data_IF_877699962907
#
_entry.id   IF_877699962907
#
_cell.length_a   1.000
_cell.length_b   1.000
_cell.length_c   1.000
_cell.angle_alpha   90.00
_cell.angle_beta   90.00
_cell.angle_gamma   90.00
#
_symmetry.space_group_name_H-M   'P 1'
#
loop_
_entity.id
_entity.type
_entity.pdbx_description
1 polymer ?
#
# COMPACT_ATOMS: atom_id res chain seq x y z
N UNK A 1 -9.70 -6.62 -5.38
CA UNK A 1 -10.11 -6.66 -3.95
C UNK A 1 -9.35 -5.37 -3.55
N UNK A 2 -8.45 -4.44 -4.26
CA UNK A 2 -8.13 -2.79 -3.90
C UNK A 2 -9.40 -1.96 -4.10
N UNK A 3 -9.50 -2.27 -5.67
CA UNK A 3 -10.97 -1.88 -6.41
C UNK A 3 -12.04 -1.71 -5.43
N UNK A 4 -12.07 -2.50 -4.54
CA UNK A 4 -13.59 -2.97 -3.91
C UNK A 4 -13.63 -2.22 -2.42
N UNK A 5 -12.44 -2.16 -1.96
CA UNK A 5 -11.87 -1.42 -0.83
C UNK A 5 -12.04 0.29 -1.18
N UNK A 6 -11.67 0.57 -2.18
CA UNK A 6 -11.74 1.88 -2.32
C UNK A 6 -12.24 2.49 -2.59
N UNK A 7 -13.78 2.02 -3.43
CA UNK A 7 -14.97 2.26 -3.75
C UNK A 7 -16.04 1.96 -2.79
N UNK A 8 -15.87 1.24 -1.93
CA UNK A 8 -16.45 0.87 -0.19
C UNK A 8 -16.30 1.75 0.54
N UNK A 9 -14.81 2.82 0.69
CA UNK A 9 -14.26 3.47 1.35
C UNK A 9 -15.16 5.15 0.73
N UNK A 10 -14.88 5.33 -0.77
CA UNK A 10 -16.23 6.19 -0.82
C UNK A 10 -17.28 5.95 -0.84
N UNK A 11 -18.09 5.03 -0.53
CA UNK A 11 -19.43 5.15 -0.44
C UNK A 11 -19.79 5.18 1.04
N UNK A 12 -18.87 5.04 2.22
CA UNK A 12 -18.99 5.00 2.94
C UNK A 12 -19.72 6.46 3.91
N UNK A 13 -19.22 7.57 3.04
CA UNK A 13 -19.31 8.98 3.81
C UNK A 13 -20.72 9.85 3.58
N UNK A 14 -21.35 9.61 4.32
CA UNK A 14 -22.81 10.49 4.82
C UNK A 14 -22.51 11.71 5.45
N UNK A 15 -21.11 12.20 5.58
CA UNK A 15 -20.84 13.91 6.05
C UNK A 15 -19.80 14.51 5.30
N UNK A 16 -19.68 15.40 4.51
CA UNK A 16 -19.05 16.11 3.62
C UNK A 16 -17.46 16.01 4.03
N UNK A 17 -16.85 15.83 5.42
CA UNK A 17 -15.66 16.39 5.81
C UNK A 17 -14.90 14.73 6.00
N UNK A 18 -16.36 14.01 6.00
CA UNK A 18 -15.23 12.26 6.22
C UNK A 18 -15.44 11.68 4.62
N UNK A 19 -16.09 12.48 4.05
CA UNK A 19 -16.33 12.05 2.18
C UNK A 19 -14.67 12.20 2.09
N UNK A 20 -14.25 13.37 2.17
CA UNK A 20 -12.98 14.14 1.83
C UNK A 20 -11.58 12.86 2.42
N UNK A 21 -12.11 12.49 3.64
CA UNK A 21 -11.32 11.65 4.26
C UNK A 21 -11.04 10.25 4.09
N UNK A 22 -12.32 9.86 3.41
CA UNK A 22 -12.63 8.43 2.61
C UNK A 22 -11.91 8.51 1.56
N UNK A 23 -12.10 9.36 0.60
CA UNK A 23 -11.51 9.69 -0.72
C UNK A 23 -10.05 10.16 -0.64
N UNK A 24 -9.38 10.51 0.33
CA UNK A 24 -7.78 10.33 0.44
C UNK A 24 -7.41 9.08 0.76
N UNK A 25 -7.93 8.03 1.56
CA UNK A 25 -7.71 7.09 2.18
C UNK A 25 -7.62 6.23 0.90
N UNK A 26 -8.92 6.51 0.20
CA UNK A 26 -8.68 5.79 -1.21
C UNK A 26 -7.79 6.17 -2.01
N UNK A 27 -7.52 7.18 -2.06
CA UNK A 27 -6.46 7.58 -3.25
C UNK A 27 -5.26 7.15 -2.60
N UNK A 28 -4.45 7.64 -1.44
CA UNK A 28 -3.65 6.87 -0.31
C UNK A 28 -3.29 5.43 -1.22
N UNK A 29 -4.19 4.33 -1.00
CA UNK A 29 -4.24 2.91 -1.33
C UNK A 29 -3.72 2.54 -2.35
N UNK A 30 -4.76 3.25 -3.68
CA UNK A 30 -4.52 3.38 -4.74
C UNK A 30 -3.03 3.49 -4.92
N UNK A 31 -2.84 4.83 -5.40
CA UNK A 31 -1.49 5.45 -5.36
C UNK A 31 -0.67 4.49 -4.63
N UNK A 32 -0.42 3.69 -3.27
CA UNK A 32 0.54 2.75 -2.59
C UNK A 32 0.55 1.67 -3.73
N UNK A 33 -0.73 1.13 -3.82
CA UNK A 33 -0.95 -0.16 -4.21
C UNK A 33 -0.33 -0.48 -5.81
N UNK A 34 -0.68 0.35 -6.92
CA UNK A 34 -0.61 0.55 -8.08
C UNK A 34 0.52 1.38 -8.68
N UNK A 35 1.10 1.97 -7.48
CA UNK A 35 2.38 2.76 -8.19
C UNK A 35 3.31 1.98 -7.69
N UNK A 36 3.48 1.05 -6.35
CA UNK A 36 4.40 0.54 -6.41
C UNK A 36 4.47 -0.71 -7.26
N UNK A 37 3.09 -1.21 -7.12
CA UNK A 37 3.28 -2.75 -8.15
C UNK A 37 3.83 -2.17 -9.81
N UNK A 38 3.96 -1.17 -10.43
CA UNK A 38 4.57 -0.35 -11.03
C UNK A 38 6.21 -0.38 -10.88
N UNK A 39 6.69 -0.15 -10.03
CA UNK A 39 7.75 0.28 -9.08
C UNK A 39 8.54 -0.65 -9.30
N UNK A 40 7.78 -2.16 -8.60
CA UNK A 40 7.94 -3.39 -8.60
C UNK A 40 8.64 -4.07 -9.89
N UNK A 41 7.48 -4.08 -11.10
CA UNK A 41 7.90 -4.11 -12.29
C UNK A 41 8.87 -3.77 -13.38
N UNK A 42 9.29 -2.60 -13.01
CA UNK A 42 10.59 -1.81 -13.27
C UNK A 42 11.79 -2.34 -12.48
N UNK A 43 12.26 -2.34 -11.34
CA UNK A 43 12.73 -3.29 -10.76
C UNK A 43 13.49 -4.58 -10.98
N UNK A 44 11.92 -5.55 -11.26
CA UNK A 44 12.60 -6.89 -11.76
C UNK A 44 13.15 -6.91 -13.05
N UNK A 45 12.69 -5.64 -14.50
CA UNK A 45 13.37 -5.84 -15.40
C UNK A 45 14.53 -5.47 -15.55
N UNK A 46 15.19 -4.56 -14.60
CA UNK A 46 16.73 -3.67 -14.37
C UNK A 46 17.41 -4.73 -13.95
N UNK A 47 17.08 -5.56 -12.66
CA UNK A 47 17.87 -6.19 -12.06
C UNK A 47 18.10 -7.73 -12.37
N UNK A 48 16.98 -8.41 -12.81
CA UNK A 48 17.08 -9.85 -13.77
C UNK A 48 17.43 -10.74 -13.07
N UNK A 49 17.41 -10.78 -11.52
CA UNK A 49 17.51 -11.32 -10.53
C UNK A 49 17.15 -13.64 -10.76
N UNK A 50 17.65 -14.28 -11.22
CA UNK A 50 17.38 -15.71 -10.79
C UNK A 50 16.67 -16.18 -9.96
N UNK A 51 15.70 -17.15 -9.71
CA UNK A 51 15.13 -17.64 -8.70
C UNK A 51 15.48 -18.33 -7.77
N UNK A 52 15.55 -18.75 -6.65
CA UNK A 52 16.67 -19.80 -5.95
C UNK A 52 16.04 -21.40 -6.78
N UNK A 53 17.49 -22.37 -7.08
CA UNK A 53 17.34 -23.56 -7.79
C UNK A 53 16.68 -24.16 -7.17
N UNK A 54 16.02 -24.62 -5.96
CA UNK A 54 15.22 -25.35 -5.27
C UNK A 54 13.68 -24.99 -4.65
N UNK A 55 13.30 -24.50 -5.88
CA UNK A 55 12.03 -23.68 -5.64
C UNK A 55 10.97 -24.69 -6.55
N UNK A 56 10.95 -25.76 -5.70
CA UNK A 56 10.54 -26.81 -6.19
C UNK A 56 8.95 -26.71 -6.98
N UNK A 57 8.42 -27.55 -7.21
CA UNK A 57 7.50 -28.45 -8.68
C UNK A 57 6.34 -27.74 -8.00
N UNK A 58 5.53 -26.62 -7.04
CA UNK A 58 4.58 -26.11 -6.69
C UNK A 58 4.59 -24.28 -7.14
N UNK A 59 6.30 -23.95 -7.71
CA UNK A 59 5.88 -22.73 -8.65
C UNK A 59 6.11 -22.15 -9.62
N UNK A 60 6.27 -22.39 -11.41
CA UNK A 60 7.10 -22.26 -12.26
C UNK A 60 6.37 -19.92 -11.93
N UNK A 61 7.44 -19.60 -11.91
CA UNK A 61 7.17 -17.83 -11.67
C UNK A 61 8.27 -18.08 -12.63
N UNK A 62 7.80 -17.29 -13.94
CA UNK A 62 8.66 -17.06 -15.37
C UNK A 62 9.14 -15.51 -15.38
N UNK A 63 8.39 -14.78 -13.88
CA UNK A 63 9.63 -13.26 -13.90
C UNK A 63 11.15 -13.77 -13.18
N UNK A 64 11.37 -12.49 -12.81
CA UNK A 64 12.69 -12.42 -11.81
C UNK A 64 12.16 -12.54 -10.65
N UNK A 65 13.53 -12.64 -9.82
CA UNK A 65 13.11 -13.02 -8.54
C UNK A 65 13.00 -11.73 -7.66
N UNK A 66 13.88 -10.23 -7.92
CA UNK A 66 14.45 -9.36 -7.12
C UNK A 66 13.67 -8.00 -7.81
N UNK A 67 12.61 -7.20 -7.17
CA UNK A 67 12.18 -7.48 -5.71
C UNK A 67 11.05 -8.50 -5.79
N UNK A 68 10.92 -9.31 -4.27
CA UNK A 68 9.64 -9.87 -4.31
C UNK A 68 8.47 -8.91 -4.09
N UNK A 69 7.19 -9.02 -5.64
CA UNK A 69 6.09 -8.47 -5.75
C UNK A 69 5.42 -8.94 -4.81
N UNK A 70 5.05 -9.66 -3.88
CA UNK A 70 4.10 -10.87 -2.76
C UNK A 70 4.75 -9.66 -1.60
N UNK A 71 5.96 -9.23 -1.47
CA UNK A 71 6.43 -8.89 -0.55
C UNK A 71 6.40 -7.28 -0.11
N UNK A 72 6.45 -6.59 -1.49
CA UNK A 72 5.89 -5.12 -1.74
C UNK A 72 4.78 -5.14 -2.08
N UNK A 73 3.95 -5.95 -2.30
CA UNK A 73 2.43 -5.74 -2.02
C UNK A 73 1.47 -5.78 -0.60
N UNK A 74 2.29 -6.78 0.09
CA UNK A 74 2.43 -7.11 1.41
C UNK A 74 2.27 -5.96 2.23
N UNK A 75 3.01 -4.82 2.08
CA UNK A 75 3.63 -3.39 2.56
C UNK A 75 2.46 -2.45 2.37
N UNK A 76 2.18 -2.76 0.52
CA UNK A 76 1.74 -1.66 0.17
C UNK A 76 -0.20 -1.62 0.12
N UNK A 77 -0.55 -2.86 0.58
CA UNK A 77 -1.95 -3.09 0.40
C UNK A 77 -2.63 -3.14 1.62
N UNK A 78 -1.71 -4.54 2.76
CA UNK A 78 -2.59 -4.57 3.72
C UNK A 78 -1.74 -3.51 5.06
N UNK A 79 -0.30 -3.78 4.82
CA UNK A 79 -0.54 -2.65 5.76
C UNK A 79 -0.65 -1.02 5.85
N UNK A 80 -1.20 -0.91 4.31
CA UNK A 80 -1.70 0.20 4.15
C UNK A 80 -2.94 0.44 4.69
N UNK A 81 -3.77 -0.86 4.31
CA UNK A 81 -5.42 -1.16 4.81
C UNK A 81 -5.28 -0.78 6.12
N UNK A 82 -4.27 -1.44 7.45
CA UNK A 82 -4.14 -1.32 8.96
C UNK A 82 -3.75 0.27 9.32
N UNK A 83 -2.97 0.68 8.54
CA UNK A 83 -3.16 1.77 8.50
C UNK A 83 -4.34 2.90 8.73
N UNK A 84 -5.05 2.83 7.45
CA UNK A 84 -6.52 3.07 7.26
C UNK A 84 -7.38 3.01 8.16
N UNK A 85 -7.12 1.58 8.75
CA UNK A 85 -8.61 1.32 9.50
C UNK A 85 -7.75 1.95 11.22
N UNK A 86 -6.72 2.13 11.83
CA UNK A 86 -6.56 3.00 12.42
C UNK A 86 -6.83 4.32 12.66
N UNK A 87 -7.37 5.10 11.52
CA UNK A 87 -7.38 6.28 11.42
C UNK A 87 -9.18 6.48 11.06
N UNK A 88 -9.27 5.39 10.37
CA UNK A 88 -11.02 5.80 9.91
C UNK A 88 -11.98 5.02 11.01
N UNK A 89 -11.56 3.93 11.67
CA UNK A 89 -12.50 2.88 12.64
C UNK A 89 -12.55 3.65 13.72
N UNK A 90 -13.53 3.82 14.92
CA UNK A 90 -13.28 4.45 15.96
C UNK A 90 -13.71 3.27 16.88
N UNK A 91 -13.07 3.58 18.40
CA UNK A 91 -12.62 3.05 19.71
C UNK A 91 -11.90 1.73 19.37
N UNK A 92 -12.15 0.98 19.99
CA UNK A 92 -10.99 -0.49 20.26
C UNK A 92 -10.82 -1.26 19.27
N UNK A 93 -12.49 -1.38 18.12
CA UNK A 93 -12.44 -1.75 16.53
C UNK A 93 -11.57 -1.85 16.04
N UNK A 94 -10.80 -0.80 15.91
CA UNK A 94 -9.58 -0.39 15.04
C UNK A 94 -8.86 -1.21 15.34
N UNK A 95 -8.18 -1.76 16.33
CA UNK A 95 -7.35 -2.37 16.46
C UNK A 95 -7.48 -3.87 16.51
N UNK A 96 -8.60 -4.55 16.21
CA UNK A 96 -8.55 -6.00 16.42
C UNK A 96 -8.52 -5.74 14.48
N UNK A 97 -9.12 -4.86 14.24
CA UNK A 97 -9.20 -5.06 12.42
C UNK A 97 -7.94 -4.49 12.30
N UNK A 98 -7.04 -3.76 12.54
CA UNK A 98 -5.79 -3.05 11.84
C UNK A 98 -4.46 -4.17 12.30
N UNK A 99 -4.36 -4.65 13.55
CA UNK A 99 -3.01 -5.49 14.08
C UNK A 99 -2.93 -6.87 12.70
N UNK A 100 -4.20 -7.68 12.90
CA UNK A 100 -4.09 -8.69 11.73
C UNK A 100 -3.57 -8.45 9.97
N UNK A 101 -4.23 -6.91 10.01
CA UNK A 101 -3.90 -6.58 8.51
C UNK A 101 -2.15 -5.86 8.65
N UNK A 102 -1.59 -5.25 9.53
CA UNK A 102 -0.13 -4.76 9.98
C UNK A 102 0.79 -5.71 10.24
N UNK A 103 -0.19 -6.94 10.36
CA UNK A 103 1.24 -8.15 10.73
C UNK A 103 1.10 -9.06 9.20
N UNK A 104 0.33 -9.15 8.40
CA UNK A 104 -0.48 -10.14 7.50
C UNK A 104 0.68 -9.71 6.13
N UNK A 105 1.47 -8.45 6.11
CA UNK A 105 1.69 -7.68 5.25
C UNK A 105 3.19 -8.43 5.27
N UNK A 106 3.64 -8.50 6.35
CA UNK A 106 5.22 -9.00 7.09
C UNK A 106 4.80 -10.70 6.25
N UNK A 107 3.29 -10.92 7.03
CA UNK A 107 3.59 -12.52 7.48
C UNK A 107 3.85 -13.09 5.45
N UNK A 108 3.00 -12.22 4.84
CA UNK A 108 3.27 -12.84 3.17
C UNK A 108 4.85 -12.94 2.81
N UNK A 109 5.68 -11.89 3.16
CA UNK A 109 6.71 -11.62 2.66
C UNK A 109 7.55 -12.81 3.26
N UNK A 110 7.37 -13.28 4.60
CA UNK A 110 8.03 -14.47 5.31
C UNK A 110 7.78 -15.36 4.07
N UNK A 111 6.57 -15.77 3.99
CA UNK A 111 6.21 -16.70 3.65
C UNK A 111 6.76 -16.98 2.08
N UNK A 112 7.08 -16.70 1.38
CA UNK A 112 8.02 -16.45 0.02
C UNK A 112 9.08 -16.88 0.35
N UNK A 113 9.98 -16.57 1.24
CA UNK A 113 11.36 -17.39 1.73
C UNK A 113 10.89 -18.82 2.06
N UNK A 114 9.70 -18.62 3.05
CA UNK A 114 9.74 -19.80 3.65
C UNK A 114 9.58 -21.23 2.56
N UNK A 115 9.10 -20.78 1.43
CA UNK A 115 8.39 -21.52 0.26
C UNK A 115 9.55 -21.47 -0.98
N UNK A 116 10.72 -21.45 -0.29
CA UNK A 116 11.55 -21.05 -1.34
C UNK A 116 11.80 -20.43 -2.36
N UNK A 117 10.41 -19.79 -2.66
CA UNK A 117 10.26 -19.33 -4.79
C UNK A 117 10.77 -17.65 -4.31
N UNK A 118 11.45 -17.07 -3.15
CA UNK A 118 12.25 -16.14 -3.39
C UNK A 118 13.50 -15.84 -2.01
N UNK A 119 14.73 -15.53 -2.16
CA UNK A 119 15.88 -15.34 -1.49
C UNK A 119 15.09 -14.29 -1.03
N UNK A 120 15.85 -14.33 0.82
CA UNK A 120 15.73 -13.33 1.65
C UNK A 120 15.68 -12.08 1.17
N UNK A 121 16.88 -11.43 0.61
CA UNK A 121 17.39 -10.22 0.43
C UNK A 121 15.95 -10.06 -0.81
N UNK A 122 15.28 -10.60 -1.18
CA UNK A 122 14.12 -10.33 -2.24
C UNK A 122 13.60 -9.63 -1.78
N UNK A 123 12.45 -10.38 -0.10
CA UNK A 123 11.69 -10.08 0.60
C UNK A 123 12.00 -8.71 1.08
N UNK A 124 13.28 -8.15 1.57
CA UNK A 124 14.12 -7.22 2.47
C UNK A 124 14.08 -5.84 1.41
N UNK A 125 13.81 -6.60 0.19
CA UNK A 125 13.94 -5.59 -1.17
C UNK A 125 12.31 -5.20 -1.51
N UNK A 126 11.46 -6.28 -1.50
CA UNK A 126 10.23 -5.92 -1.46
C UNK A 126 9.36 -5.08 -0.49
N UNK A 127 9.93 -4.98 0.98
CA UNK A 127 9.91 -4.54 2.11
C UNK A 127 10.25 -3.15 1.79
N UNK A 128 10.88 -2.85 1.26
CA UNK A 128 11.74 -1.69 1.37
C UNK A 128 11.44 -0.85 0.74
N UNK A 129 11.03 -1.18 -0.78
CA UNK A 129 10.76 -0.68 -1.90
C UNK A 129 9.15 -0.13 -1.55
N UNK A 130 8.22 -1.37 -1.17
CA UNK A 130 7.01 -1.10 -0.51
C UNK A 130 6.33 -0.11 0.40
N UNK A 131 7.73 -0.09 1.10
CA UNK A 131 7.76 1.16 2.14
C UNK A 131 8.01 2.10 1.86
N UNK A 132 9.22 2.45 1.21
CA UNK A 132 9.59 3.87 0.49
C UNK A 132 8.35 4.55 -0.30
N UNK A 133 7.79 3.71 -1.43
CA UNK A 133 6.88 4.05 -2.10
C UNK A 133 5.56 4.26 -1.42
N UNK A 134 5.46 3.48 -0.20
CA UNK A 134 3.87 4.08 0.49
C UNK A 134 4.19 5.37 1.25
N UNK A 135 5.20 5.58 1.53
CA UNK A 135 5.62 7.15 2.65
C UNK A 135 5.58 8.40 1.29
N UNK A 136 6.28 7.96 0.15
CA UNK A 136 5.98 8.80 -0.85
C UNK A 136 4.46 9.34 -1.22
N UNK A 137 3.64 8.27 -1.47
CA UNK A 137 2.40 8.33 -1.27
C UNK A 137 1.75 9.21 -0.11
N UNK A 138 1.94 8.94 0.66
CA UNK A 138 1.24 9.43 2.19
C UNK A 138 1.45 11.28 2.05
N UNK A 139 3.07 11.15 1.43
CA UNK A 139 3.16 12.58 1.52
C UNK A 139 2.33 13.29 0.09
N UNK A 140 2.89 12.83 -0.78
CA UNK A 140 1.92 13.19 -1.66
C UNK A 140 0.09 13.83 -1.70
N UNK A 141 -0.70 12.77 -1.28
CA UNK A 141 -1.27 13.02 -0.55
C UNK A 141 -2.08 14.12 0.13
N UNK A 142 -0.76 14.49 1.28
CA UNK A 142 -0.96 14.96 2.58
C UNK A 142 -0.73 16.49 2.01
N UNK A 143 0.06 16.44 0.77
CA UNK A 143 0.47 18.11 -0.14
C UNK A 143 -0.56 18.00 -0.97
N UNK A 144 -1.74 17.41 -1.33
CA UNK A 144 -2.95 17.80 -2.06
C UNK A 144 -3.78 17.93 -1.03
N UNK A 145 -4.04 17.47 0.12
CA UNK A 145 -4.91 17.53 1.16
C UNK A 145 -4.91 19.03 1.80
N UNK A 146 -3.65 19.52 1.81
CA UNK A 146 -3.07 20.76 2.85
C UNK A 146 -3.38 21.85 1.56
N UNK A 147 -3.23 21.83 0.08
CA UNK A 147 -3.03 22.59 -0.95
C UNK A 147 -4.86 22.77 -1.03
N UNK A 148 -5.35 21.68 -1.32
CA UNK A 148 -7.06 22.11 -1.18
C UNK A 148 -7.31 23.00 -0.01
N UNK A 149 -7.50 22.72 1.08
CA UNK A 149 -7.45 23.79 2.02
C UNK A 149 -7.20 25.26 2.32
N UNK A 150 -6.28 25.09 1.54
CA UNK A 150 -5.25 26.92 1.51
C UNK A 150 -6.42 27.56 0.54
N UNK A 151 -6.40 27.05 -0.44
CA UNK A 151 -7.59 27.37 -1.47
C UNK A 151 -9.18 27.56 -1.39
N UNK A 152 -9.91 26.84 -0.41
CA UNK A 152 -10.68 26.98 -0.18
C UNK A 152 -11.17 28.16 1.31
N UNK A 153 -9.80 28.29 1.94
CA UNK A 153 -9.81 29.19 2.83
C UNK A 153 -9.56 31.04 1.95
N UNK A 154 -8.89 30.95 1.00
CA UNK A 154 -8.72 31.78 0.25
C UNK A 154 -9.75 32.57 -0.67
N UNK A 155 -10.85 31.54 -0.85
CA UNK A 155 -12.03 31.50 -1.44
C UNK A 155 -13.13 31.95 -1.00
N UNK A 156 -12.92 32.11 0.84
CA UNK A 156 -13.95 32.26 1.65
C UNK A 156 -13.68 33.84 2.24
N UNK A 157 -12.71 34.29 1.98
CA UNK A 157 -12.23 35.95 2.32
C UNK A 157 -13.23 36.98 1.35
N UNK A 158 -13.88 37.99 1.76
CA UNK A 158 -14.20 38.79 1.00
C UNK A 158 -13.69 39.54 0.52
N UNK A 159 -13.72 40.08 -0.61
CA UNK A 159 -12.89 40.76 -1.25
C UNK A 159 -12.54 42.75 -0.28
N UNK A 160 -11.36 42.91 -0.52
CA UNK A 160 -10.80 44.14 0.72
C UNK A 160 -11.73 45.05 -0.41
#
# INVERSE_FOLDING_TARGET
>A
VVAVVAIGLLWGGQRRRAFGLHAYAAAFLALSALGGGFATTIAKSLVGRPRPPWNGVWSYEPTSSYPSAHSQGGITVWVALGLIALVLVPGRVRWVISIPLLVLGPVIGVSRAVLGVHWSSDVLGGWSLGGAWMAMSAVIIVLIATGAARRRNESSDPPA
#
